data_IF_622636079829
#
_entry.id   IF_622636079829
#
_cell.length_a   1.000
_cell.length_b   1.000
_cell.length_c   1.000
_cell.angle_alpha   90.00
_cell.angle_beta   90.00
_cell.angle_gamma   90.00
#
_symmetry.space_group_name_H-M   'P 1'
#
loop_
_entity.id
_entity.type
_entity.pdbx_description
1 polymer ?
#
# COMPACT_ATOMS: atom_id res chain seq x y z
N UNK A 1 13.86 -11.44 -1.95
CA UNK A 1 13.22 -11.09 -0.82
C UNK A 1 12.06 -10.62 -0.84
N UNK A 2 11.73 -10.69 -1.97
CA UNK A 2 9.98 -10.03 -1.96
C UNK A 2 9.15 -9.78 -1.04
N UNK A 3 8.92 -11.15 -0.67
CA UNK A 3 7.62 -11.71 0.45
C UNK A 3 8.00 -10.57 1.55
N UNK A 4 9.31 -10.56 2.30
CA UNK A 4 9.62 -9.45 3.19
C UNK A 4 9.09 -8.08 2.94
N UNK A 5 9.45 -7.55 1.70
CA UNK A 5 9.19 -6.51 1.01
C UNK A 5 7.63 -6.10 0.87
N UNK A 6 7.04 -7.30 0.52
CA UNK A 6 5.28 -7.29 0.50
C UNK A 6 4.87 -7.20 1.29
N UNK A 7 5.02 -8.07 2.67
CA UNK A 7 4.56 -8.33 3.71
C UNK A 7 4.43 -6.62 4.68
N UNK A 8 5.52 -5.85 4.38
CA UNK A 8 5.94 -4.23 5.09
C UNK A 8 4.70 -3.48 4.44
N UNK A 9 4.07 -3.82 2.76
CA UNK A 9 3.29 -2.77 2.68
C UNK A 9 2.24 -2.82 3.14
N UNK A 10 1.72 -3.48 3.97
CA UNK A 10 0.81 -3.08 5.29
C UNK A 10 0.72 -2.08 6.22
N UNK A 11 2.03 -1.34 6.52
CA UNK A 11 2.72 -0.73 6.84
C UNK A 11 2.66 0.60 6.45
N UNK A 12 2.67 0.85 4.86
CA UNK A 12 2.32 2.08 4.27
C UNK A 12 0.97 2.79 4.74
N UNK A 13 0.03 1.92 4.75
CA UNK A 13 -1.44 1.95 5.25
C UNK A 13 -1.34 2.69 6.90
N UNK A 14 -0.31 2.32 7.92
CA UNK A 14 -1.18 2.29 9.34
C UNK A 14 0.20 3.41 9.97
N UNK A 15 1.58 3.61 9.36
CA UNK A 15 2.09 4.40 9.55
C UNK A 15 2.85 4.87 9.25
N UNK A 16 2.69 5.31 7.72
CA UNK A 16 3.16 6.57 6.43
C UNK A 16 4.38 5.50 5.96
N UNK A 17 4.61 4.37 6.13
CA UNK A 17 5.96 3.39 5.53
C UNK A 17 5.68 3.74 3.62
N UNK A 18 7.26 4.46 3.47
CA UNK A 18 7.21 4.46 2.28
C UNK A 18 8.68 3.84 1.76
N UNK A 19 8.65 3.94 0.35
CA UNK A 19 9.96 2.92 -0.50
C UNK A 19 11.35 3.30 -0.13
N UNK A 20 11.13 5.01 0.34
CA UNK A 20 12.79 5.39 0.55
C UNK A 20 13.22 4.79 1.76
N UNK A 21 12.76 4.23 2.52
CA UNK A 21 13.27 3.70 4.00
C UNK A 21 13.81 2.57 3.50
N UNK A 22 13.77 1.83 2.69
CA UNK A 22 14.57 1.01 2.13
C UNK A 22 15.61 1.26 1.58
N UNK A 23 15.78 2.68 0.93
CA UNK A 23 17.49 3.30 0.61
C UNK A 23 17.96 3.65 1.57
N UNK A 24 17.07 4.51 3.14
CA UNK A 24 17.75 4.56 3.75
C UNK A 24 18.47 3.58 4.76
N UNK A 25 18.04 2.68 4.50
CA UNK A 25 18.11 1.06 5.17
C UNK A 25 19.38 0.32 4.87
N UNK A 26 19.67 0.87 3.00
CA UNK A 26 20.40 0.57 2.65
C UNK A 26 21.95 1.13 2.87
N UNK A 27 21.46 2.58 3.03
CA UNK A 27 22.72 3.42 3.40
C UNK A 27 23.53 3.17 4.79
N UNK A 28 22.50 2.93 5.65
CA UNK A 28 22.61 2.93 6.69
C UNK A 28 23.60 1.36 7.08
N UNK A 29 23.26 0.11 6.66
CA UNK A 29 23.54 -0.95 6.36
C UNK A 29 25.26 -0.93 5.82
N UNK A 30 25.29 -0.22 4.73
CA UNK A 30 26.30 0.32 3.94
C UNK A 30 27.41 1.07 4.91
N UNK A 31 27.30 1.86 5.34
CA UNK A 31 27.97 2.35 6.36
C UNK A 31 28.41 1.72 7.59
N UNK A 32 28.07 0.96 8.06
CA UNK A 32 27.97 0.11 8.91
C UNK A 32 29.14 -1.10 8.84
N UNK A 33 28.72 -1.47 7.32
CA UNK A 33 29.37 -2.29 6.73
C UNK A 33 30.64 -2.43 5.77
N UNK A 34 31.28 -0.98 6.30
CA UNK A 34 32.74 -0.01 5.31
C UNK A 34 33.11 0.05 6.86
N UNK A 35 32.44 -0.30 7.99
CA UNK A 35 33.67 0.34 9.57
C UNK A 35 34.31 -0.70 9.57
N UNK A 36 34.05 -2.11 8.76
CA UNK A 36 34.67 -3.00 9.57
C UNK A 36 35.96 -2.77 8.34
N UNK A 37 37.44 -3.31 9.38
CA UNK A 37 38.96 -3.33 8.68
C UNK A 37 39.00 -3.82 7.47
N UNK A 38 37.94 -5.54 7.70
CA UNK A 38 38.74 -6.10 6.30
C UNK A 38 37.97 -5.61 5.47
N UNK A 39 37.43 -4.99 5.77
CA UNK A 39 35.84 -4.68 4.54
C UNK A 39 36.57 -3.05 3.10
N UNK A 40 37.27 -1.88 4.61
CA UNK A 40 37.98 -1.16 4.47
C UNK A 40 39.28 -1.59 3.22
N UNK A 41 40.17 -2.40 3.80
CA UNK A 41 41.37 -2.68 3.40
C UNK A 41 41.38 -3.81 1.98
N UNK A 42 39.93 -4.45 1.76
CA UNK A 42 39.65 -4.65 0.38
C UNK A 42 38.74 -4.64 -0.48
N UNK A 43 38.78 -3.73 -1.34
CA UNK A 43 38.33 -2.98 -2.63
C UNK A 43 37.42 -4.26 -3.43
N UNK A 44 37.59 -5.27 -3.42
CA UNK A 44 36.26 -5.98 -3.93
C UNK A 44 35.91 -6.73 -2.98
N UNK A 45 35.94 -6.43 -1.59
CA UNK A 45 34.97 -7.15 -0.50
C UNK A 45 33.53 -5.74 -0.46
N UNK A 46 34.05 -4.81 -0.52
CA UNK A 46 33.62 -3.40 -0.34
C UNK A 46 32.59 -3.27 -1.61
N UNK A 47 33.27 -3.45 -2.94
CA UNK A 47 32.36 -3.92 -3.74
C UNK A 47 31.30 -4.94 -3.98
N UNK A 48 31.89 -6.45 -3.47
CA UNK A 48 30.74 -6.98 -3.72
C UNK A 48 29.04 -6.99 -2.60
N UNK A 49 29.59 -6.00 -1.21
CA UNK A 49 28.69 -5.32 -0.56
C UNK A 49 27.92 -4.67 -1.23
N UNK A 50 28.34 -3.89 -1.80
CA UNK A 50 27.77 -2.90 -2.45
C UNK A 50 26.79 -3.65 -3.41
N UNK A 51 27.02 -4.14 -4.12
CA UNK A 51 26.28 -5.16 -5.01
C UNK A 51 24.81 -5.92 -4.65
N UNK A 52 25.63 -6.76 -3.14
CA UNK A 52 24.63 -7.52 -2.77
C UNK A 52 23.41 -6.57 -2.17
N UNK A 53 24.22 -5.48 -1.49
CA UNK A 53 22.66 -4.34 -0.96
C UNK A 53 21.94 -4.07 -1.82
N UNK A 54 22.20 -3.97 -3.39
CA UNK A 54 21.59 -3.27 -3.97
C UNK A 54 20.43 -4.10 -4.64
N UNK A 55 20.82 -5.81 -5.39
CA UNK A 55 19.87 -6.33 -4.85
C UNK A 55 19.45 -6.68 -4.10
N UNK A 56 19.31 -6.83 -2.99
CA UNK A 56 18.73 -6.82 -1.33
C UNK A 56 17.58 -5.84 -1.37
N UNK A 57 18.45 -4.44 -1.84
CA UNK A 57 17.61 -3.53 -1.40
C UNK A 57 16.04 -3.34 -2.54
N UNK A 58 16.21 -3.90 -3.94
CA UNK A 58 16.09 -3.48 -4.90
C UNK A 58 14.40 -4.69 -4.90
N UNK A 59 15.19 -6.02 -4.37
CA UNK A 59 14.10 -7.07 -4.39
C UNK A 59 12.95 -6.61 -2.95
N UNK A 60 13.45 -5.91 -2.27
CA UNK A 60 12.75 -5.08 -0.93
C UNK A 60 11.66 -4.32 -1.12
N UNK A 61 12.22 -3.37 -2.19
CA UNK A 61 11.53 -2.41 -3.03
C UNK A 61 10.61 -2.81 -3.96
N UNK A 62 10.92 -3.48 -4.63
CA UNK A 62 9.86 -4.19 -6.03
C UNK A 62 8.72 -4.85 -5.06
N UNK A 63 8.72 -5.83 -4.09
CA UNK A 63 8.15 -6.29 -3.43
C UNK A 63 7.29 -5.46 -2.65
N UNK A 64 7.63 -4.31 -1.99
CA UNK A 64 6.75 -3.55 -1.53
C UNK A 64 5.97 -2.32 -2.64
N UNK A 65 6.83 -1.98 -3.46
CA UNK A 65 6.08 -1.37 -4.20
C UNK A 65 4.80 -1.97 -4.90
N UNK A 66 4.79 -3.18 -5.70
CA UNK A 66 4.20 -3.93 -6.21
C UNK A 66 2.62 -4.25 -5.16
N UNK A 67 3.15 -4.30 -3.87
CA UNK A 67 1.74 -5.19 -2.77
C UNK A 67 1.14 -3.82 -2.52
N UNK A 68 2.24 -2.39 -2.47
CA UNK A 68 1.00 -0.92 -1.83
C UNK A 68 0.44 -0.50 -2.75
N UNK A 69 0.94 -0.76 -4.15
CA UNK A 69 -0.03 -0.20 -5.57
C UNK A 69 -1.69 -1.30 -5.14
N UNK A 70 -1.26 -2.38 -5.08
CA UNK A 70 -2.35 -3.14 -5.10
C UNK A 70 -3.30 -2.95 -4.10
N UNK A 71 -3.18 -2.69 -2.82
CA UNK A 71 -3.47 -2.47 -1.98
C UNK A 71 -4.38 -0.83 -1.85
N UNK A 72 -3.15 0.54 -2.71
CA UNK A 72 -4.29 1.24 -3.36
C UNK A 72 -5.54 1.17 -3.82
N UNK A 73 -5.33 0.04 -4.98
CA UNK A 73 -6.01 -0.18 -6.29
C UNK A 73 -7.06 -0.39 -5.58
N UNK A 74 -7.22 -1.65 -4.92
CA UNK A 74 -8.11 -2.48 -4.09
C UNK A 74 -9.46 -1.26 -3.22
N UNK A 75 -8.95 -0.86 -2.32
CA UNK A 75 -9.59 0.55 -1.70
C UNK A 75 -9.98 1.28 -2.37
N UNK A 76 -9.41 1.87 -3.72
CA UNK A 76 -10.06 2.69 -4.19
C UNK A 76 -11.33 2.05 -5.19
N UNK A 77 -11.20 1.02 -5.30
CA UNK A 77 -12.70 0.07 -6.14
C UNK A 77 -13.31 -0.03 -4.89
N UNK A 78 -12.90 -1.06 -4.46
CA UNK A 78 -13.82 -0.83 -2.98
C UNK A 78 -14.68 0.51 -2.33
N UNK A 79 -13.58 1.90 -2.19
CA UNK A 79 -14.92 2.71 -1.98
C UNK A 79 -15.80 3.05 -3.16
N UNK A 80 -15.95 3.23 -4.28
CA UNK A 80 -16.63 3.37 -5.34
C UNK A 80 -17.97 2.67 -5.46
N UNK A 81 -17.59 1.06 -5.45
CA UNK A 81 -18.64 -0.09 -4.89
C UNK A 81 -19.19 0.05 -3.84
N UNK A 82 -19.06 1.09 -2.86
CA UNK A 82 -19.69 1.26 -1.40
C UNK A 82 -20.75 2.76 -2.03
N UNK A 83 -19.55 3.92 -2.75
CA UNK A 83 -20.60 5.18 -2.91
C UNK A 83 -21.77 4.85 -4.00
N UNK A 84 -21.50 3.55 -5.24
CA UNK A 84 -22.70 3.12 -5.73
C UNK A 84 -23.69 2.56 -5.21
N UNK A 85 -23.46 1.64 -4.12
CA UNK A 85 -24.16 1.49 -3.24
C UNK A 85 -25.32 1.89 -2.60
N UNK A 86 -24.38 2.58 -1.59
CA UNK A 86 -25.33 3.81 -0.99
C UNK A 86 -26.05 4.71 -1.95
N UNK A 87 -25.77 5.44 -3.09
CA UNK A 87 -26.52 5.62 -3.97
C UNK A 87 -27.95 5.06 -3.81
N UNK A 88 -27.72 3.63 -4.19
CA UNK A 88 -28.79 2.73 -5.06
C UNK A 88 -29.94 2.63 -3.75
N UNK A 89 -29.13 2.51 -2.21
CA UNK A 89 -30.03 2.77 -0.91
C UNK A 89 -30.59 3.74 -1.33
N UNK A 90 -29.93 5.03 -1.36
CA UNK A 90 -30.69 6.50 -1.19
C UNK A 90 -32.02 6.49 -2.10
N UNK A 91 -31.79 5.98 -3.67
CA UNK A 91 -32.96 6.05 -4.51
C UNK A 91 -34.13 5.14 -4.25
N UNK A 92 -34.09 4.34 -3.76
CA UNK A 92 -34.93 2.96 -2.93
C UNK A 92 -35.69 3.11 -1.89
N UNK A 93 -34.91 4.03 -0.99
CA UNK A 93 -35.86 4.54 -0.12
C UNK A 93 -36.58 5.81 -0.50
N UNK A 94 -36.79 7.06 -1.32
CA UNK A 94 -37.39 7.90 -1.43
C UNK A 94 -37.66 7.25 -2.29
N UNK A 95 -37.94 6.32 -3.14
CA UNK A 95 -39.25 5.72 -3.94
C UNK A 95 -39.99 5.07 -3.17
N UNK A 96 -39.52 4.18 -2.61
CA UNK A 96 -40.94 3.64 -0.88
C UNK A 96 -41.22 4.76 -0.23
N UNK A 97 -40.09 6.03 0.23
CA UNK A 97 -41.31 7.39 0.39
C UNK A 97 -42.42 7.83 -0.43
N UNK A 98 -42.24 7.75 -1.64
CA UNK A 98 -43.22 8.55 -2.56
C UNK A 98 -44.86 7.84 -2.33
N UNK A 99 -44.01 6.25 -2.48
CA UNK A 99 -45.48 5.41 -2.14
C UNK A 99 -45.83 5.59 -1.11
N UNK A 100 -45.41 5.56 -0.02
CA UNK A 100 -46.21 5.83 1.00
C UNK A 100 -46.72 7.53 0.93
N UNK A 101 -46.18 8.26 0.44
CA UNK A 101 -47.21 9.84 0.59
C UNK A 101 -48.36 9.96 -0.53
N UNK A 102 -47.91 9.12 -1.58
CA UNK A 102 -49.44 8.83 -2.75
C UNK A 102 -50.37 7.77 -1.71
N UNK A 103 -50.42 6.80 -1.71
CA UNK A 103 -51.04 5.93 -0.41
C UNK A 103 -51.65 7.01 0.48
N UNK A 104 -50.94 7.88 1.22
CA UNK A 104 -51.26 8.69 2.05
C UNK A 104 -52.43 9.91 1.28
N UNK A 105 -52.36 10.22 0.36
CA UNK A 105 -53.05 11.54 -0.54
C UNK A 105 -53.91 11.05 -1.39
N UNK A 106 -54.66 10.02 -1.62
CA UNK A 106 -55.81 9.43 -2.45
C UNK A 106 -56.73 8.76 -1.51
N UNK A 107 -57.63 9.80 -1.29
CA UNK A 107 -59.27 9.23 -0.96
C UNK A 107 -59.87 7.69 -1.01
N UNK A 108 -59.26 6.85 -0.29
CA UNK A 108 -60.21 5.41 -0.50
C UNK A 108 -61.72 5.44 -0.62
N UNK A 109 -61.85 5.07 -2.05
CA UNK A 109 -63.49 5.26 -2.67
C UNK A 109 -64.37 4.52 -2.10
#
# INVERSE_FOLDING_TARGET
MKHIGSSHAVLSRTCGFTSDIWERFGEIAMERICSHEIVQKTREAARAWRILLACVIDELRGGFDCEARYHRKTSSAEHLENADSDAKNAIQDKMRQLRIDYDSTVPYR
#
